data_IF_763035115586
#
_entry.id   IF_763035115586
#
_cell.length_a   1.000
_cell.length_b   1.000
_cell.length_c   1.000
_cell.angle_alpha   90.00
_cell.angle_beta   90.00
_cell.angle_gamma   90.00
#
_symmetry.space_group_name_H-M   'P 1'
#
loop_
_entity.id
_entity.type
_entity.pdbx_description
1 polymer ?
#
# COMPACT_ATOMS: atom_id res chain seq x y z
N UNK A 1 9.06 -8.05 7.06
CA UNK A 1 8.56 -6.20 6.79
C UNK A 1 8.84 -5.57 5.43
N UNK A 2 10.16 -5.21 4.78
CA UNK A 2 10.07 -4.73 3.42
C UNK A 2 9.54 -5.52 2.51
N UNK A 3 9.99 -6.96 2.33
CA UNK A 3 8.70 -7.61 1.25
C UNK A 3 7.48 -7.87 1.38
N UNK A 4 7.08 -7.71 2.57
CA UNK A 4 5.22 -7.46 2.85
C UNK A 4 4.80 -6.62 2.80
N UNK A 5 5.55 -5.01 2.47
CA UNK A 5 5.06 -4.34 2.12
C UNK A 5 5.01 -4.08 0.69
N UNK A 6 6.09 -4.74 -0.03
CA UNK A 6 6.05 -5.11 -1.79
C UNK A 6 5.18 -5.53 -2.06
N UNK A 7 4.55 -6.68 -1.27
CA UNK A 7 3.30 -7.30 -2.00
C UNK A 7 1.90 -6.90 -1.40
N UNK A 8 1.76 -5.72 -0.88
CA UNK A 8 0.97 -5.21 -0.65
C UNK A 8 0.54 -4.03 -1.65
N UNK A 9 1.47 -3.62 -1.79
CA UNK A 9 1.49 -2.26 -2.98
C UNK A 9 1.05 -3.21 -4.32
N UNK A 10 1.96 -4.45 -4.22
CA UNK A 10 1.64 -4.80 -5.81
C UNK A 10 -0.23 -5.03 -5.36
N UNK A 11 -0.66 -5.51 -4.62
CA UNK A 11 -2.59 -6.14 -4.16
C UNK A 11 -2.95 -4.86 -4.25
N UNK A 12 -2.80 -3.85 -3.89
CA UNK A 12 -3.03 -2.23 -3.58
C UNK A 12 -2.99 -1.57 -5.12
N UNK A 13 -2.64 -1.85 -6.08
CA UNK A 13 -2.20 -1.51 -7.26
C UNK A 13 -3.22 -2.10 -8.19
N UNK A 14 -3.41 -3.59 -8.10
CA UNK A 14 -4.36 -4.24 -8.93
C UNK A 14 -5.91 -3.53 -8.68
N UNK A 15 -6.41 -2.82 -9.73
CA UNK A 15 -7.52 -2.40 -9.63
C UNK A 15 -8.39 -3.57 -10.46
N UNK A 16 -8.56 -4.58 -11.05
CA UNK A 16 -9.17 -5.28 -11.30
C UNK A 16 -8.17 -6.45 -11.69
N UNK A 17 -9.01 -7.94 -11.19
CA UNK A 17 -8.01 -8.93 -11.71
C UNK A 17 -7.24 -9.33 -13.17
N UNK A 18 -7.67 -8.46 -13.78
CA UNK A 18 -7.18 -8.27 -15.20
C UNK A 18 -6.17 -7.06 -15.48
N UNK A 19 -5.93 -5.98 -14.87
CA UNK A 19 -5.21 -4.72 -14.77
C UNK A 19 -3.86 -5.55 -14.46
N UNK A 20 -3.13 -5.63 -15.58
CA UNK A 20 -1.34 -6.06 -15.26
C UNK A 20 -0.76 -5.11 -15.40
N UNK A 21 -0.33 -4.47 -14.56
CA UNK A 21 0.56 -4.02 -13.82
C UNK A 21 1.66 -3.92 -14.52
N UNK A 22 2.15 -3.06 -15.84
CA UNK A 22 3.29 -3.01 -16.80
C UNK A 22 4.37 -2.60 -15.88
N UNK A 23 4.38 -2.31 -14.46
CA UNK A 23 5.84 -1.62 -14.44
C UNK A 23 6.78 -2.51 -13.57
N UNK A 24 7.86 -2.70 -14.36
CA UNK A 24 9.40 -3.42 -13.47
C UNK A 24 8.90 -3.99 -12.11
N UNK A 25 9.01 -5.31 -11.94
CA UNK A 25 8.64 -5.25 -10.66
C UNK A 25 9.64 -5.30 -9.43
N UNK A 26 10.41 -5.23 -9.77
CA UNK A 26 12.10 -4.52 -9.00
C UNK A 26 11.85 -3.55 -8.70
N UNK A 27 11.14 -1.94 -9.26
CA UNK A 27 11.64 -0.98 -9.04
C UNK A 27 11.16 -0.71 -7.62
N UNK A 28 10.29 -1.21 -6.40
CA UNK A 28 9.84 -1.33 -5.33
C UNK A 28 11.21 -1.60 -4.44
N UNK A 29 12.20 -2.36 -5.13
CA UNK A 29 13.45 -2.98 -3.99
C UNK A 29 14.73 -1.76 -3.99
N UNK A 30 13.92 -0.32 -4.47
CA UNK A 30 15.34 0.34 -4.89
C UNK A 30 14.33 1.41 -3.22
N UNK A 31 13.28 1.68 -2.67
CA UNK A 31 12.89 2.00 -2.10
C UNK A 31 13.38 1.73 -0.40
N UNK A 32 13.41 2.46 0.70
CA UNK A 32 13.27 2.40 1.60
C UNK A 32 12.13 1.65 2.43
N UNK A 33 12.25 1.32 3.56
CA UNK A 33 10.91 0.50 4.35
C UNK A 33 10.05 1.51 4.86
N UNK A 34 10.49 2.74 4.72
CA UNK A 34 9.82 4.09 5.37
C UNK A 34 8.96 4.87 4.07
N UNK A 35 9.46 4.79 3.20
CA UNK A 35 9.28 4.93 1.45
C UNK A 35 8.01 4.24 0.98
N UNK A 36 7.94 2.54 1.33
CA UNK A 36 7.08 2.05 0.86
C UNK A 36 6.09 2.26 1.84
N UNK A 37 6.26 2.15 3.18
CA UNK A 37 5.09 2.35 4.40
C UNK A 37 4.40 3.94 3.61
N UNK A 38 4.80 4.93 3.35
CA UNK A 38 4.06 6.08 2.24
C UNK A 38 3.65 5.20 1.28
N UNK A 39 4.13 5.00 0.45
CA UNK A 39 3.76 4.09 -0.83
C UNK A 39 2.39 3.80 -0.35
N UNK A 40 2.70 2.60 0.61
CA UNK A 40 1.13 1.77 1.09
C UNK A 40 -0.15 2.87 1.22
N UNK A 41 0.37 4.11 2.28
CA UNK A 41 -0.51 4.59 2.53
C UNK A 41 -1.57 5.61 1.62
N UNK A 42 -0.64 6.10 0.79
CA UNK A 42 -1.14 6.93 -0.60
C UNK A 42 -2.05 6.14 -1.41
N UNK A 43 -1.79 4.45 -1.28
CA UNK A 43 -2.14 3.48 -2.40
C UNK A 43 -4.00 3.52 -1.85
N UNK A 44 -3.36 3.06 -0.60
CA UNK A 44 -5.24 3.19 0.45
C UNK A 44 -6.04 4.39 0.47
N UNK A 45 -5.22 5.06 0.73
CA UNK A 45 -6.17 6.89 0.55
C UNK A 45 -6.77 6.77 -1.13
N UNK A 46 -6.08 6.60 -1.97
CA UNK A 46 -6.97 6.85 -3.17
C UNK A 46 -7.86 5.77 -3.55
N UNK A 47 -7.69 4.65 -2.89
CA UNK A 47 -9.11 3.38 -2.88
C UNK A 47 -10.07 4.02 -2.18
N UNK A 48 -10.26 4.69 -1.19
CA UNK A 48 -11.03 5.10 0.11
C UNK A 48 -11.26 6.05 -0.36
N UNK A 49 -11.21 6.98 -1.34
CA UNK A 49 -11.82 8.01 -1.77
C UNK A 49 -12.42 7.43 -2.65
N UNK A 50 -11.89 6.78 -3.65
CA UNK A 50 -12.64 5.96 -4.87
C UNK A 50 -13.80 5.26 -4.25
N UNK A 51 -13.75 4.89 -3.34
CA UNK A 51 -15.09 4.07 -2.34
C UNK A 51 -16.23 4.57 -2.19
N UNK A 52 -15.85 5.92 -1.72
CA UNK A 52 -16.86 6.88 -0.79
C UNK A 52 -16.50 6.67 0.77
N UNK A 53 -15.15 7.11 1.29
CA UNK A 53 -15.34 7.92 2.34
C UNK A 53 -15.15 7.35 3.66
N UNK A 54 -14.37 6.26 3.64
CA UNK A 54 -14.31 5.15 5.44
C UNK A 54 -13.13 5.19 5.94
N UNK A 55 -13.28 7.04 6.96
CA UNK A 55 -12.06 7.40 7.92
C UNK A 55 -11.59 6.48 8.06
N UNK A 56 -12.36 5.22 9.21
CA UNK A 56 -12.01 4.07 9.26
C UNK A 56 -11.06 3.22 9.29
N UNK A 57 -11.03 2.88 8.06
CA UNK A 57 -10.45 2.22 7.46
C UNK A 57 -9.12 2.79 7.16
N UNK A 58 -8.84 4.01 7.01
CA UNK A 58 -7.11 4.60 7.19
C UNK A 58 -6.91 4.28 8.66
N UNK A 59 -7.41 4.55 9.58
CA UNK A 59 -7.27 4.70 10.67
C UNK A 59 -6.89 3.13 11.80
N UNK A 60 -7.32 2.41 10.86
CA UNK A 60 -7.01 0.62 11.34
C UNK A 60 -5.96 0.14 10.44
N UNK A 61 -5.90 0.65 9.19
CA UNK A 61 -4.16 0.55 8.76
C UNK A 61 -3.18 1.11 9.47
N UNK A 62 -3.31 2.65 9.66
CA UNK A 62 -2.28 3.08 10.54
C UNK A 62 -1.90 2.68 11.79
N UNK A 63 -2.69 2.28 12.59
CA UNK A 63 -2.74 1.73 13.97
C UNK A 63 -2.01 0.37 13.64
N UNK A 64 -2.11 -0.40 12.72
CA UNK A 64 -1.26 -1.74 12.07
C UNK A 64 -0.14 -1.20 11.98
N UNK A 65 0.18 -0.85 11.11
CA UNK A 65 1.54 -0.21 10.51
C UNK A 65 2.21 0.64 11.67
N UNK A 66 1.82 1.37 12.38
CA UNK A 66 2.51 1.75 13.75
C UNK A 66 2.82 0.92 14.50
N UNK A 67 2.43 -0.57 15.15
CA UNK A 67 2.62 -1.29 16.12
C UNK A 67 3.58 -2.40 15.68
N UNK A 68 4.21 -2.12 14.25
CA UNK A 68 5.46 -3.12 14.35
C UNK A 68 6.72 -2.41 14.58
N UNK A 69 6.70 -1.13 15.16
CA UNK A 69 7.47 -0.34 14.89
C UNK A 69 7.70 -0.11 16.78
N UNK A 70 7.34 -1.24 17.80
CA UNK A 70 8.27 -1.66 19.04
C UNK A 70 8.70 -2.67 19.16
#
# INVERSE_FOLDING_TARGET
MKEELINEIKELLKSSDDDTIQINPNYLNYFSEDELKDIVFRLIDKKVEQQNGNQSYLDEIYQKTKKDDI
#
